data_IF_327260820990
#
_entry.id   IF_327260820990
#
_cell.length_a   1.000
_cell.length_b   1.000
_cell.length_c   1.000
_cell.angle_alpha   90.00
_cell.angle_beta   90.00
_cell.angle_gamma   90.00
#
_symmetry.space_group_name_H-M   'P 1'
#
loop_
_entity.id
_entity.type
_entity.pdbx_description
1 polymer ?
#
# COMPACT_ATOMS: atom_id res chain seq x y z
N UNK A 1 -13.99 6.69 25.84
CA UNK A 1 -13.31 7.58 25.00
C UNK A 1 -14.13 8.38 23.89
N UNK A 2 -14.00 9.74 24.14
CA UNK A 2 -14.74 10.81 23.60
C UNK A 2 -13.78 10.87 22.62
N UNK A 3 -14.43 10.95 21.43
CA UNK A 3 -13.41 11.03 20.07
C UNK A 3 -13.14 12.65 20.18
N UNK A 4 -12.26 12.99 19.78
CA UNK A 4 -12.09 14.43 19.11
C UNK A 4 -13.00 14.47 18.13
N UNK A 5 -12.85 16.05 17.60
CA UNK A 5 -13.15 16.22 16.10
C UNK A 5 -12.78 15.59 15.18
N UNK A 6 -13.61 15.21 14.25
CA UNK A 6 -13.59 14.61 13.21
C UNK A 6 -12.76 15.67 12.18
N UNK A 7 -11.77 15.65 11.17
CA UNK A 7 -11.51 16.36 10.16
C UNK A 7 -11.44 15.92 9.02
N UNK A 8 -11.40 16.58 7.99
CA UNK A 8 -11.17 15.98 6.58
C UNK A 8 -10.73 17.35 5.94
N UNK A 9 -9.21 16.68 5.36
CA UNK A 9 -8.59 17.57 4.81
C UNK A 9 -8.34 17.30 3.70
N UNK A 10 -7.44 17.76 2.52
CA UNK A 10 -5.82 17.42 2.08
C UNK A 10 -5.03 17.12 2.83
N UNK A 11 -4.52 15.75 1.96
CA UNK A 11 -3.15 15.56 2.15
C UNK A 11 -2.00 16.48 2.10
N UNK A 12 -1.86 17.57 1.30
CA UNK A 12 -0.96 18.63 1.26
C UNK A 12 -1.03 19.64 1.83
N UNK A 13 -2.54 19.63 2.59
CA UNK A 13 -2.79 20.52 3.54
C UNK A 13 -2.38 20.01 4.92
N UNK A 14 -2.38 18.98 5.15
CA UNK A 14 -2.21 17.93 6.84
C UNK A 14 -1.13 18.21 7.51
N UNK A 15 -0.83 18.99 8.45
CA UNK A 15 -0.07 19.42 9.47
C UNK A 15 0.34 18.34 10.39
N UNK A 16 1.38 17.47 10.35
CA UNK A 16 1.17 16.58 11.50
C UNK A 16 2.56 17.20 12.48
N UNK A 17 2.76 16.53 13.48
CA UNK A 17 3.67 17.00 14.53
C UNK A 17 4.90 16.47 14.31
N UNK A 18 5.62 17.14 14.32
CA UNK A 18 7.33 16.83 13.99
C UNK A 18 7.73 15.44 15.41
N UNK A 19 8.81 14.87 14.98
CA UNK A 19 9.38 13.82 15.79
C UNK A 19 9.57 12.44 15.15
N UNK A 20 10.00 11.30 16.44
CA UNK A 20 10.35 10.31 16.07
C UNK A 20 9.19 9.39 15.02
N UNK A 21 9.60 8.77 13.93
CA UNK A 21 8.79 8.29 13.25
C UNK A 21 8.80 6.81 12.78
N UNK A 22 8.22 6.11 12.84
CA UNK A 22 7.99 4.50 13.05
C UNK A 22 6.96 4.00 11.60
N UNK A 23 7.13 3.28 10.61
CA UNK A 23 6.15 2.73 10.28
C UNK A 23 6.28 1.00 10.63
N UNK A 24 5.34 0.21 9.93
CA UNK A 24 5.11 -1.29 10.14
C UNK A 24 5.23 -1.43 8.38
N UNK A 25 5.84 -2.48 7.87
CA UNK A 25 6.80 -2.88 6.49
C UNK A 25 6.24 -4.07 6.24
N UNK A 26 6.20 -4.77 5.20
CA UNK A 26 6.01 -6.47 4.47
C UNK A 26 7.39 -6.95 5.46
N UNK A 27 7.20 -7.66 5.82
CA UNK A 27 8.67 -8.32 5.86
C UNK A 27 9.20 -9.26 4.40
N UNK A 28 10.34 -9.09 4.30
CA UNK A 28 10.68 -9.66 3.14
C UNK A 28 10.53 -11.44 2.83
N UNK A 29 9.97 -12.11 3.79
CA UNK A 29 9.47 -13.31 3.99
C UNK A 29 8.19 -13.36 3.25
N UNK A 30 7.05 -12.08 4.33
CA UNK A 30 5.66 -11.79 3.59
C UNK A 30 5.46 -11.40 2.65
N UNK A 31 6.56 -10.86 1.94
CA UNK A 31 6.39 -10.21 0.52
C UNK A 31 6.89 -11.21 -0.34
N UNK A 32 7.93 -12.23 -0.50
CA UNK A 32 7.68 -13.06 -1.33
C UNK A 32 6.54 -14.27 -1.35
N UNK A 33 5.93 -14.36 -0.30
CA UNK A 33 5.03 -15.01 -0.13
C UNK A 33 3.44 -14.40 -1.01
N UNK A 34 3.60 -13.22 -1.12
CA UNK A 34 2.61 -12.57 -1.47
C UNK A 34 2.69 -12.84 -3.12
N UNK A 35 3.89 -12.80 -3.68
CA UNK A 35 4.18 -12.78 -5.31
C UNK A 35 4.24 -13.95 -5.34
N UNK A 36 4.35 -15.30 -4.79
CA UNK A 36 4.15 -16.88 -5.06
C UNK A 36 2.32 -17.35 -4.84
N UNK A 37 1.79 -16.20 -4.09
CA UNK A 37 -0.14 -16.48 -4.24
C UNK A 37 -0.75 -17.01 -5.16
N UNK A 38 -1.42 -18.09 -5.34
CA UNK A 38 -1.60 -18.48 -6.12
C UNK A 38 -3.15 -17.75 -6.86
N UNK A 39 -3.83 -17.97 -8.50
CA UNK A 39 -5.23 -17.81 -8.44
C UNK A 39 -6.09 -18.13 -7.50
N UNK A 40 -7.02 -17.18 -7.07
CA UNK A 40 -8.09 -16.99 -5.93
C UNK A 40 -9.34 -17.35 -6.61
N UNK A 41 -9.64 -18.62 -6.83
CA UNK A 41 -11.43 -19.29 -7.31
C UNK A 41 -12.28 -18.07 -7.10
N UNK A 42 -12.27 -16.79 -6.31
CA UNK A 42 -12.96 -15.92 -5.18
C UNK A 42 -12.72 -14.55 -6.48
N UNK A 43 -13.69 -14.14 -7.56
CA UNK A 43 -13.52 -13.33 -8.65
C UNK A 43 -13.31 -11.40 -7.79
N UNK A 44 -12.57 -10.88 -8.54
CA UNK A 44 -12.57 -9.63 -8.22
C UNK A 44 -13.96 -9.30 -7.85
N UNK A 45 -14.58 -8.17 -7.06
CA UNK A 45 -15.59 -7.84 -7.14
C UNK A 45 -15.88 -6.62 -8.13
N UNK A 46 -17.32 -6.57 -8.42
CA UNK A 46 -17.49 -5.76 -9.59
C UNK A 46 -16.19 -3.82 -9.62
N UNK A 47 -16.45 -3.74 -7.80
CA UNK A 47 -16.43 -2.21 -7.55
C UNK A 47 -15.00 -2.45 -7.58
N UNK A 48 -14.30 -3.53 -7.38
CA UNK A 48 -12.54 -3.43 -7.20
C UNK A 48 -12.20 -3.41 -8.93
N UNK A 49 -12.73 -3.84 -10.17
CA UNK A 49 -12.70 -4.34 -11.65
C UNK A 49 -12.93 -2.84 -11.81
N UNK A 50 -13.84 -1.97 -11.97
CA UNK A 50 -13.74 -1.15 -12.31
C UNK A 50 -12.85 0.10 -11.70
N UNK A 51 -12.40 0.23 -10.44
CA UNK A 51 -11.48 0.93 -9.96
C UNK A 51 -10.31 0.98 -10.46
N UNK A 52 -9.80 -0.37 -10.49
CA UNK A 52 -8.73 -0.99 -10.93
C UNK A 52 -8.58 -0.70 -12.71
N UNK A 53 -9.31 -0.68 -13.67
CA UNK A 53 -9.82 -0.34 -15.26
C UNK A 53 -9.60 1.06 -15.09
N UNK A 54 -10.13 1.95 -13.85
CA UNK A 54 -9.81 3.71 -14.22
C UNK A 54 -8.57 3.89 -13.80
N UNK A 55 -8.27 3.21 -12.95
CA UNK A 55 -7.17 3.58 -12.41
C UNK A 55 -6.13 3.16 -13.91
N UNK A 56 -5.74 2.34 -14.69
CA UNK A 56 -4.93 1.99 -15.39
C UNK A 56 -5.35 3.24 -16.34
N UNK A 57 -6.81 3.25 -17.12
CA UNK A 57 -6.83 4.58 -18.35
C UNK A 57 -5.80 5.17 -17.48
N UNK A 58 -6.12 6.05 -16.25
CA UNK A 58 -5.96 7.25 -15.91
C UNK A 58 -4.01 7.37 -16.00
N UNK A 59 -3.55 6.17 -15.41
CA UNK A 59 -1.93 6.04 -15.25
C UNK A 59 -1.56 5.75 -17.19
N UNK A 60 -2.13 5.34 -17.86
CA UNK A 60 -1.98 5.08 -19.71
C UNK A 60 -1.93 6.93 -19.81
N UNK A 61 -2.35 7.61 -19.28
CA UNK A 61 -2.78 9.34 -19.90
C UNK A 61 -1.87 10.04 -18.86
N UNK A 62 -0.13 9.41 -18.47
CA UNK A 62 0.58 10.13 -17.62
C UNK A 62 -0.16 10.68 -15.72
N UNK A 63 -1.81 10.27 -15.83
CA UNK A 63 -2.41 11.59 -14.52
C UNK A 63 -1.92 10.49 -13.05
N UNK A 64 -2.22 10.89 -12.52
CA UNK A 64 -2.38 10.78 -10.71
C UNK A 64 -3.64 9.97 -10.64
N UNK A 65 -4.17 9.14 -9.67
CA UNK A 65 -5.44 9.12 -9.56
C UNK A 65 -5.51 8.40 -7.63
N UNK A 66 -6.64 9.35 -7.45
CA UNK A 66 -6.94 9.01 -6.04
C UNK A 66 -7.37 7.97 -5.64
N UNK A 67 -6.82 6.38 -4.70
CA UNK A 67 -7.25 5.62 -4.24
C UNK A 67 -7.00 5.24 -2.63
N UNK A 68 -6.26 6.41 -2.52
CA UNK A 68 -5.88 5.80 -0.52
C UNK A 68 -7.17 6.53 0.06
N UNK A 69 -7.65 6.22 1.37
CA UNK A 69 -8.21 6.69 2.48
C UNK A 69 -7.12 6.70 3.87
N UNK A 70 -7.14 7.74 4.04
CA UNK A 70 -5.57 8.47 4.87
C UNK A 70 -6.71 8.80 6.08
N UNK A 71 -6.07 7.37 7.80
CA UNK A 71 -7.04 8.36 8.86
C UNK A 71 -5.55 8.24 9.81
N UNK A 72 -5.64 9.81 10.22
CA UNK A 72 -4.92 10.14 11.61
C UNK A 72 -5.57 10.17 12.82
N UNK A 73 -4.73 9.74 13.68
CA UNK A 73 -5.26 9.89 15.32
C UNK A 73 -4.52 10.21 16.32
N UNK A 74 -4.84 11.15 17.11
CA UNK A 74 -3.53 11.51 18.34
C UNK A 74 -4.23 10.73 19.12
N UNK A 75 -2.89 10.13 19.94
CA UNK A 75 -3.20 9.10 20.87
C UNK A 75 -2.54 9.94 22.02
N UNK A 76 -2.81 10.13 23.51
CA UNK A 76 -2.22 10.19 24.38
C UNK A 76 -1.11 9.46 25.05
N UNK A 77 0.19 9.96 25.29
CA UNK A 77 0.96 8.48 26.04
C UNK A 77 1.69 8.35 24.97
N UNK A 78 2.88 7.04 25.14
CA UNK A 78 3.61 6.75 24.36
C UNK A 78 3.20 5.92 24.25
N UNK A 79 3.30 5.37 22.70
CA UNK A 79 2.75 4.16 21.57
C UNK A 79 3.70 2.52 22.34
N UNK A 80 3.04 1.80 22.41
CA UNK A 80 3.56 0.59 22.93
C UNK A 80 3.89 -0.20 21.29
N UNK A 81 5.00 0.36 20.98
CA UNK A 81 5.25 -0.21 19.68
C UNK A 81 5.22 -2.04 19.01
N UNK A 82 5.55 -2.77 20.35
CA UNK A 82 4.97 -4.06 20.50
C UNK A 82 3.57 -4.31 20.42
N UNK A 83 3.31 -3.71 21.20
CA UNK A 83 1.57 -4.22 21.16
C UNK A 83 0.60 -3.59 19.53
N UNK A 84 1.56 -2.27 19.19
CA UNK A 84 0.99 -1.87 18.15
C UNK A 84 1.29 -2.60 17.18
N UNK A 85 2.26 -3.51 16.84
CA UNK A 85 3.06 -4.51 15.73
C UNK A 85 2.20 -5.89 15.87
N UNK A 86 1.35 -6.17 17.05
CA UNK A 86 0.66 -7.35 17.32
C UNK A 86 -0.60 -6.94 16.77
N UNK A 87 -1.43 -5.39 17.16
CA UNK A 87 -2.53 -5.79 16.29
C UNK A 87 -3.06 -5.34 15.03
N UNK A 88 -1.66 -4.84 14.52
CA UNK A 88 -1.17 -4.45 12.92
C UNK A 88 -1.30 -5.66 12.10
N UNK A 89 -0.34 -6.79 13.00
CA UNK A 89 -0.86 -7.85 12.41
C UNK A 89 -2.25 -8.98 12.82
N UNK A 90 -2.42 -8.98 13.70
CA UNK A 90 -3.60 -9.74 13.86
C UNK A 90 -4.70 -9.00 13.25
N UNK A 91 -4.87 -7.96 12.48
CA UNK A 91 -5.99 -7.37 11.69
C UNK A 91 -5.74 -7.68 10.43
N UNK A 92 -4.10 -7.63 9.34
CA UNK A 92 -4.07 -7.63 8.31
C UNK A 92 -4.17 -9.58 8.23
N UNK A 93 -4.13 -10.15 9.02
CA UNK A 93 -4.44 -11.92 9.07
C UNK A 93 -5.89 -11.97 9.24
N UNK A 94 -6.83 -11.20 9.89
CA UNK A 94 -7.85 -11.81 10.13
C UNK A 94 -8.61 -11.49 8.20
N UNK A 95 -8.73 -10.29 7.90
CA UNK A 95 -9.18 -10.29 6.66
C UNK A 95 -8.39 -10.43 5.78
N UNK A 96 -9.26 -11.25 4.79
CA UNK A 96 -8.54 -11.66 2.92
C UNK A 96 -8.35 -10.09 2.53
N UNK A 97 -8.87 -9.16 2.33
CA UNK A 97 -8.57 -8.38 1.47
C UNK A 97 -7.37 -7.86 1.67
N UNK A 98 -6.35 -7.76 2.59
CA UNK A 98 -5.11 -7.99 2.98
C UNK A 98 -3.82 -9.11 2.09
N UNK A 99 -4.66 -9.82 2.40
CA UNK A 99 -3.99 -11.40 1.66
C UNK A 99 -4.10 -11.33 0.34
N UNK A 100 -5.12 -10.09 -0.72
CA UNK A 100 -4.94 -10.59 -1.61
C UNK A 100 -4.41 -9.30 -2.42
N UNK A 101 -4.28 -9.21 -3.88
CA UNK A 101 -3.65 -8.44 -4.76
C UNK A 101 -4.27 -8.99 -6.14
N UNK A 102 -4.24 -7.85 -6.87
CA UNK A 102 -4.65 -8.03 -8.41
C UNK A 102 -3.74 -7.94 -9.70
N UNK A 103 -3.49 -9.07 -10.55
CA UNK A 103 -2.71 -8.92 -11.28
C UNK A 103 -3.63 -8.60 -12.95
N UNK A 104 -2.83 -8.42 -13.94
CA UNK A 104 -3.98 -8.60 -15.67
C UNK A 104 -3.06 -10.32 -16.00
N UNK A 105 -3.82 -11.20 -16.53
CA UNK A 105 -3.37 -12.58 -17.04
C UNK A 105 -3.20 -11.67 -18.84
N UNK A 106 -2.71 -12.86 -19.46
CA UNK A 106 -2.45 -12.47 -20.98
C UNK A 106 -3.48 -12.28 -21.61
N UNK A 107 -4.70 -12.06 -21.36
CA UNK A 107 -6.16 -11.87 -22.06
C UNK A 107 -6.34 -10.50 -21.47
N UNK A 108 -5.16 -9.69 -20.40
CA UNK A 108 -6.13 -8.01 -20.09
C UNK A 108 -7.11 -8.30 -18.67
N UNK A 109 -7.57 -9.70 -18.43
CA UNK A 109 -8.61 -10.01 -17.21
C UNK A 109 -7.42 -9.47 -16.13
N UNK A 110 -8.64 -8.86 -15.43
CA UNK A 110 -8.50 -8.78 -13.90
C UNK A 110 -8.22 -10.07 -12.96
N UNK A 111 -7.37 -10.74 -12.30
CA UNK A 111 -7.23 -11.54 -11.52
C UNK A 111 -7.07 -11.61 -10.27
N UNK A 112 -7.77 -11.84 -8.87
CA UNK A 112 -7.23 -11.64 -7.96
C UNK A 112 -6.35 -13.31 -7.56
N UNK A 113 -5.29 -12.85 -6.66
CA UNK A 113 -4.49 -13.61 -6.29
C UNK A 113 -4.12 -13.63 -4.73
N UNK A 114 -4.40 -15.03 -3.78
CA UNK A 114 -4.54 -14.62 -2.75
C UNK A 114 -3.50 -15.56 -1.62
N UNK A 115 -3.00 -15.35 -0.79
CA UNK A 115 -2.30 -15.89 -0.01
C UNK A 115 -3.11 -16.69 0.65
N UNK A 116 -2.72 -17.92 1.05
CA UNK A 116 -3.37 -19.21 1.32
C UNK A 116 -3.94 -19.08 2.99
N UNK A 117 -2.35 -18.62 3.62
CA UNK A 117 -2.24 -18.99 5.28
C UNK A 117 -2.16 -17.50 5.56
N UNK A 118 -2.90 -17.34 6.75
CA UNK A 118 -3.18 -16.05 7.19
C UNK A 118 -1.13 -15.58 8.00
N UNK A 119 -1.12 -17.00 8.35
CA UNK A 119 0.50 -16.72 9.48
C UNK A 119 1.43 -16.27 8.23
N UNK A 120 1.74 -16.24 6.92
CA UNK A 120 2.42 -15.84 5.67
C UNK A 120 2.84 -13.98 5.93
N UNK A 121 1.33 -13.42 6.27
CA UNK A 121 1.14 -11.94 6.64
C UNK A 121 2.33 -11.62 7.92
N UNK A 122 2.97 -11.24 7.50
CA UNK A 122 4.12 -10.30 8.84
C UNK A 122 4.41 -8.48 8.47
N UNK A 123 4.20 -8.15 9.15
CA UNK A 123 4.63 -6.39 9.11
C UNK A 123 5.88 -6.28 10.37
N UNK A 124 7.20 -5.47 9.94
CA UNK A 124 7.83 -5.47 10.86
C UNK A 124 8.22 -4.00 10.91
N UNK A 125 8.30 -3.67 12.37
CA UNK A 125 8.36 -2.23 13.12
C UNK A 125 10.08 -1.52 11.63
N UNK A 126 9.74 -0.77 11.14
CA UNK A 126 11.04 0.00 10.72
C UNK A 126 11.06 1.62 11.29
N UNK A 127 12.31 1.84 11.89
CA UNK A 127 12.89 3.18 12.34
C UNK A 127 12.92 3.88 11.49
N UNK A 128 12.25 5.36 11.42
CA UNK A 128 12.71 6.28 10.22
C UNK A 128 13.40 7.15 10.47
N UNK A 129 13.23 7.53 12.37
CA UNK A 129 14.00 8.11 12.93
C UNK A 129 13.05 9.52 13.35
N UNK A 130 13.93 10.68 13.87
CA UNK A 130 13.05 12.40 13.84
C UNK A 130 12.92 12.68 12.41
N UNK A 131 11.70 13.10 12.04
CA UNK A 131 11.03 13.77 10.44
C UNK A 131 10.73 14.98 11.20
N UNK A 132 11.12 16.31 10.21
CA UNK A 132 9.81 17.55 10.56
C UNK A 132 8.79 17.13 9.91
N UNK A 133 7.31 17.72 10.15
CA UNK A 133 6.26 17.77 9.73
C UNK A 133 6.17 18.20 8.09
N UNK A 134 7.08 18.29 7.57
CA UNK A 134 7.04 18.49 6.17
C UNK A 134 7.87 16.99 5.44
N UNK A 135 8.54 16.60 5.96
CA UNK A 135 8.90 15.31 5.61
C UNK A 135 8.00 14.40 6.28
N UNK A 136 7.07 14.10 7.37
CA UNK A 136 5.98 13.46 7.56
C UNK A 136 5.20 13.45 6.34
N UNK A 137 4.76 14.55 6.03
CA UNK A 137 3.42 14.75 4.80
C UNK A 137 3.88 14.24 3.85
N UNK A 138 5.79 14.01 3.53
CA UNK A 138 6.14 13.42 1.94
C UNK A 138 5.75 12.36 2.19
N UNK A 139 6.30 11.48 3.26
CA UNK A 139 6.42 10.56 3.37
C UNK A 139 5.14 9.79 3.27
N UNK A 140 4.00 10.32 3.73
CA UNK A 140 2.46 9.90 3.04
C UNK A 140 1.94 9.90 2.09
N UNK A 141 2.80 10.78 1.51
CA UNK A 141 1.93 11.19 -0.18
C UNK A 141 3.11 10.86 -0.98
N UNK A 142 4.09 10.47 -0.88
CA UNK A 142 5.52 10.08 -1.71
C UNK A 142 5.11 8.32 -1.54
N UNK A 143 5.19 7.65 -0.55
CA UNK A 143 4.51 6.55 -0.37
C UNK A 143 3.38 6.26 -1.00
N UNK A 144 2.03 6.70 -1.10
CA UNK A 144 1.18 6.27 -2.43
C UNK A 144 1.13 5.40 -3.27
N UNK A 145 1.42 4.07 -3.20
CA UNK A 145 2.22 3.56 -4.52
C UNK A 145 1.99 3.95 -6.02
N UNK A 146 3.07 4.67 -6.51
CA UNK A 146 2.58 4.91 -8.23
C UNK A 146 3.40 4.05 -8.98
N UNK A 147 2.92 3.87 -9.94
CA UNK A 147 3.27 2.66 -10.43
C UNK A 147 4.71 2.95 -11.25
N UNK A 148 5.49 4.20 -11.47
CA UNK A 148 6.35 4.51 -12.00
C UNK A 148 7.41 4.74 -10.80
N UNK A 149 8.69 3.83 -10.81
CA UNK A 149 9.98 4.16 -10.62
C UNK A 149 10.44 4.90 -12.18
N UNK A 150 10.48 6.06 -11.69
CA UNK A 150 11.32 6.93 -13.05
C UNK A 150 10.66 6.70 -14.53
N UNK A 151 10.58 8.27 -14.78
CA UNK A 151 10.11 8.21 -15.84
C UNK A 151 11.34 8.62 -16.69
N UNK A 152 12.44 7.72 -17.48
CA UNK A 152 12.95 7.70 -18.58
C UNK A 152 12.79 6.87 -19.48
N UNK A 153 12.60 6.94 -20.96
CA UNK A 153 12.19 7.15 -22.48
C UNK A 153 12.75 6.36 -22.74
N UNK A 154 12.60 5.06 -23.36
CA UNK A 154 13.17 4.13 -24.13
C UNK A 154 11.71 3.06 -24.94
N UNK A 155 11.77 3.15 -26.21
CA UNK A 155 11.06 2.40 -27.33
C UNK A 155 11.23 1.30 -27.10
N UNK A 156 9.88 0.34 -27.35
CA UNK A 156 9.99 -1.04 -28.23
C UNK A 156 10.16 -2.21 -27.79
N UNK A 157 9.54 -3.08 -27.93
CA UNK A 157 9.44 -4.28 -27.80
C UNK A 157 9.99 -5.42 -26.53
N UNK A 158 9.56 -5.21 -25.34
CA UNK A 158 8.87 -7.28 -24.59
C UNK A 158 8.42 -7.16 -23.78
N UNK A 159 7.46 -8.14 -23.23
CA UNK A 159 6.53 -8.58 -22.43
C UNK A 159 6.27 -7.28 -21.39
N UNK A 160 5.13 -7.27 -21.17
CA UNK A 160 4.16 -6.31 -20.22
C UNK A 160 3.79 -7.09 -18.83
N UNK A 161 4.91 -6.97 -17.67
CA UNK A 161 4.41 -6.40 -16.69
C UNK A 161 4.03 -6.34 -15.49
N UNK A 162 4.52 -6.56 -14.54
CA UNK A 162 4.00 -6.61 -13.12
C UNK A 162 3.19 -5.90 -12.61
N UNK A 163 1.95 -5.88 -12.43
CA UNK A 163 1.06 -4.62 -11.99
C UNK A 163 1.01 -5.26 -10.64
N UNK A 164 1.54 -4.55 -8.98
CA UNK A 164 1.16 -4.93 -7.65
C UNK A 164 0.47 -3.74 -7.54
N UNK A 165 -1.28 -4.18 -6.91
CA UNK A 165 -1.72 -2.91 -6.93
C UNK A 165 -2.48 -3.87 -5.25
N UNK A 166 -2.43 -3.31 -3.82
CA UNK A 166 -2.98 -3.65 -2.59
C UNK A 166 -3.56 -2.18 -2.58
N UNK A 167 -4.84 -2.52 -2.49
CA UNK A 167 -5.86 -1.01 -1.91
C UNK A 167 -6.22 -0.68 -0.64
N UNK A 168 -5.42 0.16 0.32
CA UNK A 168 -5.88 1.33 1.39
C UNK A 168 -6.70 0.40 2.38
N UNK A 169 -5.66 0.87 3.48
CA UNK A 169 -5.90 1.11 5.11
C UNK A 169 -4.96 2.18 5.20
N UNK A 170 -4.75 3.04 5.24
CA UNK A 170 -3.51 3.84 5.98
C UNK A 170 -3.41 3.88 7.35
N UNK A 171 -2.38 2.41 7.64
CA UNK A 171 -0.86 2.54 8.14
C UNK A 171 -0.73 2.81 6.71
N UNK A 172 0.77 3.58 7.21
CA UNK A 172 1.60 3.82 5.51
C UNK A 172 2.29 2.55 5.43
N UNK A 173 1.75 1.96 4.05
CA UNK A 173 2.25 0.45 3.52
C UNK A 173 1.93 0.63 2.52
N UNK A 174 3.13 0.96 1.71
CA UNK A 174 3.51 1.46 0.21
C UNK A 174 4.59 0.62 -0.01
N UNK A 175 4.56 -0.02 -1.61
CA UNK A 175 5.36 -0.91 -2.12
C UNK A 175 5.65 -0.12 -3.58
N UNK A 176 6.88 0.14 -4.05
CA UNK A 176 7.55 0.10 -5.33
C UNK A 176 8.77 -0.62 -5.14
N UNK A 177 9.32 -1.06 -6.15
CA UNK A 177 10.51 -2.05 -6.13
C UNK A 177 11.58 -1.30 -7.19
N UNK A 178 12.82 -1.21 -7.13
CA UNK A 178 13.80 -1.22 -8.47
C UNK A 178 13.96 -1.95 -9.13
N UNK A 179 13.78 -1.79 -10.37
CA UNK A 179 14.37 -2.98 -11.47
C UNK A 179 16.07 -3.45 -11.33
N UNK A 180 16.59 -4.62 -11.57
CA UNK A 180 17.33 -4.84 -11.73
C UNK A 180 18.06 -3.94 -13.23
N UNK A 181 19.31 -3.31 -13.17
CA UNK A 181 19.69 -2.69 -14.14
C UNK A 181 20.62 -3.99 -15.16
N UNK A 182 20.03 -4.29 -16.64
CA UNK A 182 21.21 -4.66 -17.05
C UNK A 182 21.41 -3.74 -18.27
#
# INVERSE_FOLDING_TARGET
MRGGPVTVSLTDKWEPTAGSVITWQPSPASYAKALEAPVSDVPPSFMQVQHLRTYLRQAAKGLDFSRVLVFTLDMPGRCDKRAMGHVINAHLRRHDTYRSWFSLDDEQNIVRRTMADPADVEFVQVKLGEMTSDEVRELVVSETPTPSGGIASVSESSRVQDISLSTSASITCIWTPPLPVC
#
